data_IF_334673767913
#
_entry.id   IF_334673767913
#
_cell.length_a   1.000
_cell.length_b   1.000
_cell.length_c   1.000
_cell.angle_alpha   90.00
_cell.angle_beta   90.00
_cell.angle_gamma   90.00
#
_symmetry.space_group_name_H-M   'P 1'
#
loop_
_entity.id
_entity.type
_entity.pdbx_description
1 polymer ?
#
# COMPACT_ATOMS: atom_id res chain seq x y z
N UNK A 1 -30.14 -45.47 14.05
CA UNK A 1 -29.28 -44.94 15.19
C UNK A 1 -28.65 -43.69 13.75
N UNK A 2 -28.70 -42.47 14.80
CA UNK A 2 -28.36 -41.03 14.28
C UNK A 2 -27.03 -40.91 14.17
N UNK A 3 -26.16 -40.86 13.29
CA UNK A 3 -24.59 -40.27 13.29
C UNK A 3 -24.69 -39.16 14.16
N UNK A 4 -23.81 -39.29 15.31
CA UNK A 4 -23.51 -37.41 15.50
C UNK A 4 -22.75 -36.77 14.68
N UNK A 5 -23.11 -35.37 14.44
CA UNK A 5 -22.30 -34.59 13.23
C UNK A 5 -21.09 -34.75 14.03
N UNK A 6 -20.13 -34.11 13.23
CA UNK A 6 -18.37 -33.54 14.01
C UNK A 6 -19.11 -32.43 13.89
N UNK A 7 -18.39 -31.63 15.22
CA UNK A 7 -18.18 -30.23 15.93
C UNK A 7 -17.98 -29.54 14.44
N UNK A 8 -16.97 -29.40 13.14
CA UNK A 8 -16.88 -29.06 12.03
C UNK A 8 -18.10 -28.98 11.21
N UNK A 9 -18.86 -30.08 10.61
CA UNK A 9 -20.29 -30.25 10.01
C UNK A 9 -21.67 -29.25 10.97
N UNK A 10 -21.38 -29.41 12.34
CA UNK A 10 -22.14 -28.27 13.03
C UNK A 10 -21.76 -27.04 12.78
N UNK A 11 -20.93 -26.87 12.79
CA UNK A 11 -19.99 -25.43 11.76
C UNK A 11 -20.42 -24.86 11.25
N UNK A 12 -20.13 -25.89 10.22
CA UNK A 12 -20.41 -25.33 8.41
C UNK A 12 -21.78 -25.02 8.39
N UNK A 13 -22.65 -25.75 9.27
CA UNK A 13 -24.10 -25.64 8.63
C UNK A 13 -25.01 -24.54 9.74
N UNK A 14 -23.99 -24.35 11.02
CA UNK A 14 -24.26 -22.76 11.18
C UNK A 14 -23.65 -21.36 10.71
N UNK A 15 -22.85 -21.68 10.09
CA UNK A 15 -22.02 -20.99 8.99
C UNK A 15 -23.00 -20.50 7.58
N UNK A 16 -23.71 -21.78 7.27
CA UNK A 16 -24.32 -21.79 5.90
C UNK A 16 -25.49 -20.94 6.75
N UNK A 17 -26.33 -21.32 7.88
CA UNK A 17 -27.64 -20.98 8.02
C UNK A 17 -27.69 -19.24 8.62
N UNK A 18 -26.31 -18.50 8.64
CA UNK A 18 -25.95 -16.91 9.28
C UNK A 18 -25.66 -16.19 8.07
N UNK A 19 -25.79 -16.84 6.76
CA UNK A 19 -25.73 -16.27 5.40
C UNK A 19 -24.25 -15.81 5.31
N UNK A 20 -23.09 -16.05 6.25
CA UNK A 20 -21.98 -15.63 6.13
C UNK A 20 -21.04 -16.26 4.93
N UNK A 21 -21.58 -17.40 4.38
CA UNK A 21 -20.94 -17.97 3.73
C UNK A 21 -21.34 -17.46 2.41
N UNK A 22 -22.15 -17.16 2.09
CA UNK A 22 -23.49 -16.06 1.25
C UNK A 22 -22.62 -14.85 0.32
N UNK A 23 -22.27 -14.42 1.91
CA UNK A 23 -21.94 -12.93 1.75
C UNK A 23 -20.32 -12.91 1.57
N UNK A 24 -19.61 -13.57 1.99
CA UNK A 24 -18.18 -13.71 1.77
C UNK A 24 -17.66 -14.52 -0.05
N UNK A 25 -18.24 -15.39 -0.26
CA UNK A 25 -18.55 -15.89 -1.78
C UNK A 25 -19.03 -14.72 -2.82
N UNK A 26 -20.11 -14.14 -1.99
CA UNK A 26 -20.12 -13.35 -3.28
C UNK A 26 -19.71 -12.26 -3.47
N UNK A 27 -18.59 -11.57 -2.18
CA UNK A 27 -17.62 -10.62 -2.28
C UNK A 27 -16.57 -11.10 -2.86
N UNK A 28 -15.96 -12.56 -2.86
CA UNK A 28 -15.08 -12.77 -3.63
C UNK A 28 -15.43 -12.69 -4.97
N UNK A 29 -16.25 -13.23 -5.64
CA UNK A 29 -16.36 -12.97 -7.11
C UNK A 29 -17.00 -12.13 -7.56
N UNK A 30 -17.55 -10.97 -6.89
CA UNK A 30 -17.65 -9.24 -7.35
C UNK A 30 -16.29 -8.59 -6.97
N UNK A 31 -15.15 -9.20 -6.42
CA UNK A 31 -13.84 -8.39 -6.15
C UNK A 31 -13.10 -9.14 -7.98
N UNK A 32 -13.12 -10.18 -8.24
CA UNK A 32 -12.63 -10.80 -9.58
C UNK A 32 -13.65 -10.13 -10.85
N UNK A 33 -14.32 -9.99 -10.58
CA UNK A 33 -15.22 -8.98 -11.35
C UNK A 33 -14.70 -7.60 -11.83
N UNK A 34 -14.39 -7.00 -10.82
CA UNK A 34 -13.35 -5.96 -10.65
C UNK A 34 -12.17 -5.71 -11.09
N UNK A 35 -11.52 -6.83 -10.64
CA UNK A 35 -10.20 -7.04 -11.55
C UNK A 35 -10.47 -7.35 -12.84
N UNK A 36 -11.21 -8.10 -13.50
CA UNK A 36 -11.43 -8.56 -15.11
C UNK A 36 -11.84 -7.15 -15.59
N UNK A 37 -12.97 -6.82 -14.93
CA UNK A 37 -13.01 -5.10 -15.41
C UNK A 37 -12.10 -4.09 -15.77
N UNK A 38 -11.53 -4.12 -15.04
CA UNK A 38 -10.08 -3.56 -14.78
C UNK A 38 -9.06 -3.59 -15.88
N UNK A 39 -9.23 -4.87 -15.95
CA UNK A 39 -7.76 -5.61 -16.91
C UNK A 39 -8.40 -5.71 -18.23
N UNK A 40 -9.87 -5.46 -18.21
CA UNK A 40 -9.74 -5.19 -19.68
C UNK A 40 -9.82 -3.92 -20.27
N UNK A 41 -9.40 -2.78 -19.50
CA UNK A 41 -9.38 -1.39 -19.87
C UNK A 41 -8.21 -1.02 -20.29
N UNK A 42 -8.09 -0.79 -21.34
CA UNK A 42 -6.62 0.04 -21.60
C UNK A 42 -5.70 0.83 -21.06
N UNK A 43 -4.02 1.13 -21.21
CA UNK A 43 -3.59 1.55 -20.33
C UNK A 43 -3.79 3.31 -20.62
N UNK A 44 -4.06 4.44 -19.42
CA UNK A 44 -4.42 5.47 -19.98
C UNK A 44 -6.30 6.08 -19.65
N UNK A 45 -6.37 4.95 -19.57
CA UNK A 45 -8.58 4.93 -19.12
C UNK A 45 -8.25 5.09 -18.04
N UNK A 46 -9.71 5.87 -17.59
CA UNK A 46 -10.06 6.49 -16.37
C UNK A 46 -11.51 5.37 -15.82
N UNK A 47 -11.36 4.63 -14.87
CA UNK A 47 -12.56 3.68 -13.95
C UNK A 47 -12.86 4.82 -12.79
N UNK A 48 -14.11 4.62 -13.22
CA UNK A 48 -14.94 5.54 -12.15
C UNK A 48 -15.04 4.47 -10.84
N UNK A 49 -15.83 5.71 -9.57
CA UNK A 49 -15.67 5.04 -8.17
C UNK A 49 -16.96 4.87 -8.38
N UNK A 50 -18.03 4.95 -8.88
CA UNK A 50 -19.40 4.53 -9.17
C UNK A 50 -19.35 2.82 -9.62
N UNK A 51 -18.81 3.25 -10.91
CA UNK A 51 -18.90 1.74 -11.62
C UNK A 51 -18.34 0.92 -10.80
N UNK A 52 -16.97 0.88 -9.93
CA UNK A 52 -16.33 -0.18 -9.50
C UNK A 52 -17.05 -0.54 -8.23
N UNK A 53 -17.75 0.40 -7.65
CA UNK A 53 -18.60 0.23 -6.01
C UNK A 53 -19.88 -0.65 -6.58
N UNK A 54 -20.31 -0.51 -7.67
CA UNK A 54 -21.51 -0.83 -8.50
C UNK A 54 -21.32 -2.31 -8.42
N UNK A 55 -20.04 -2.91 -9.27
CA UNK A 55 -20.14 -4.31 -9.27
C UNK A 55 -19.63 -4.97 -8.08
N UNK A 56 -19.28 -4.16 -6.61
CA UNK A 56 -18.71 -4.54 -5.09
C UNK A 56 -20.96 -4.56 -4.54
N UNK A 57 -21.23 -3.61 -5.17
CA UNK A 57 -22.83 -3.82 -4.59
C UNK A 57 -22.83 -2.66 -3.39
N UNK A 58 -21.84 -1.65 -3.24
CA UNK A 58 -21.56 -0.50 -2.39
C UNK A 58 -22.35 0.53 -2.41
N UNK A 59 -22.86 0.81 -1.40
CA UNK A 59 -23.19 2.43 -1.89
C UNK A 59 -22.16 4.01 -1.35
N UNK A 60 -21.69 4.08 -2.01
CA UNK A 60 -20.40 5.11 -1.26
C UNK A 60 -20.53 6.57 -0.40
N UNK A 61 -21.97 6.52 -0.68
CA UNK A 61 -22.76 7.70 0.38
C UNK A 61 -22.75 7.10 1.72
N UNK A 62 -22.76 6.04 2.03
CA UNK A 62 -22.28 5.23 3.03
C UNK A 62 -21.26 5.13 3.87
N UNK A 63 -20.64 6.01 5.02
CA UNK A 63 -19.23 5.97 5.51
C UNK A 63 -18.58 4.66 5.86
N UNK A 64 -19.18 3.07 6.10
CA UNK A 64 -18.98 2.16 6.64
C UNK A 64 -19.02 1.43 5.23
N UNK A 65 -19.51 1.31 4.09
CA UNK A 65 -19.59 1.06 3.13
C UNK A 65 -18.31 1.87 1.91
N UNK A 66 -18.54 2.52 2.36
CA UNK A 66 -16.98 3.36 1.46
C UNK A 66 -15.77 2.97 2.25
N UNK A 67 -15.55 2.97 3.32
CA UNK A 67 -14.55 2.26 4.12
C UNK A 67 -14.20 0.49 3.54
N UNK A 68 -15.23 0.14 3.14
CA UNK A 68 -15.33 -1.34 2.88
C UNK A 68 -14.28 -1.29 1.50
N UNK A 69 -15.25 -0.48 0.80
CA UNK A 69 -14.55 0.34 -0.62
C UNK A 69 -13.57 0.65 -0.63
N UNK A 70 -12.86 1.26 0.19
CA UNK A 70 -11.20 1.41 -0.03
C UNK A 70 -10.70 0.65 -0.16
N UNK A 71 -10.87 -0.29 1.72
CA UNK A 71 -10.22 -1.80 1.65
C UNK A 71 -10.07 -2.30 0.45
N UNK A 72 -11.25 -3.14 -0.46
CA UNK A 72 -11.32 -3.53 -1.55
C UNK A 72 -10.57 -3.07 -2.17
N UNK A 73 -10.41 -1.77 -3.12
CA UNK A 73 -9.94 -1.50 -3.71
C UNK A 73 -7.95 -1.37 -3.28
N UNK A 74 -7.91 -1.11 -2.35
CA UNK A 74 -6.51 -1.43 -1.89
C UNK A 74 -5.91 -2.70 -2.83
N UNK A 75 -6.54 -3.79 -1.70
CA UNK A 75 -6.01 -5.56 -2.20
C UNK A 75 -6.39 -5.58 -3.50
N UNK A 76 -7.57 -4.70 -4.32
CA UNK A 76 -7.39 -4.75 -5.80
C UNK A 76 -6.08 -4.60 -6.42
N UNK A 77 -5.62 -3.25 -5.94
CA UNK A 77 -4.37 -2.31 -6.31
C UNK A 77 -3.28 -3.25 -6.67
N UNK A 78 -3.04 -4.09 -5.07
CA UNK A 78 -1.79 -4.66 -5.21
C UNK A 78 -1.98 -5.81 -5.91
N UNK A 79 -2.85 -6.89 -6.03
CA UNK A 79 -3.11 -7.28 -7.26
C UNK A 79 -2.76 -7.48 -8.80
N UNK A 80 -3.14 -6.40 -8.69
CA UNK A 80 -3.20 -5.68 -10.10
C UNK A 80 -1.62 -5.17 -10.29
N UNK A 81 -0.69 -4.96 -9.46
CA UNK A 81 0.70 -4.61 -9.43
C UNK A 81 1.41 -5.97 -10.17
N UNK A 82 1.07 -7.24 -9.97
CA UNK A 82 2.07 -8.41 -10.48
C UNK A 82 1.67 -8.56 -11.91
N UNK A 83 0.33 -7.83 -12.23
CA UNK A 83 -0.09 -8.09 -13.69
C UNK A 83 0.06 -6.86 -14.54
N UNK A 84 1.55 -5.99 -14.25
CA UNK A 84 1.70 -4.60 -14.91
C UNK A 84 0.44 -3.52 -14.90
N UNK A 85 -0.33 -3.48 -13.77
CA UNK A 85 -1.46 -2.82 -14.11
C UNK A 85 -0.96 -1.61 -12.35
N UNK A 86 -1.04 -0.20 -12.54
CA UNK A 86 -0.70 0.56 -11.91
C UNK A 86 -1.81 1.53 -11.82
N UNK A 87 -3.02 1.47 -10.49
CA UNK A 87 -4.06 2.56 -10.49
C UNK A 87 -3.47 3.99 -9.44
N UNK A 88 -3.54 5.16 -10.43
CA UNK A 88 -3.40 6.10 -9.56
C UNK A 88 -4.98 6.75 -9.41
N UNK A 89 -5.06 7.31 -7.94
CA UNK A 89 -6.18 7.60 -7.42
C UNK A 89 -6.79 9.34 -8.13
N UNK A 90 -8.29 9.19 -8.35
CA UNK A 90 -8.24 10.64 -8.88
C UNK A 90 -9.38 11.24 -7.93
N UNK A 91 -9.42 11.92 -7.03
CA UNK A 91 -10.01 12.34 -6.14
C UNK A 91 -11.18 12.93 -6.93
N UNK A 92 -12.36 12.48 -5.86
CA UNK A 92 -13.55 12.28 -6.63
C UNK A 92 -13.89 11.25 -7.71
N UNK A 93 -13.43 11.34 -8.39
CA UNK A 93 -13.57 10.18 -9.58
C UNK A 93 -13.40 9.23 -9.98
N UNK A 94 -12.27 8.52 -9.23
CA UNK A 94 -11.94 7.18 -9.27
C UNK A 94 -10.20 6.90 -9.58
N UNK A 95 -9.68 6.14 -10.46
CA UNK A 95 -8.88 5.22 -10.72
C UNK A 95 -8.56 6.02 -12.30
N UNK A 96 -7.23 5.98 -12.06
CA UNK A 96 -6.65 6.35 -14.21
C UNK A 96 -5.42 4.85 -14.00
N UNK A 97 -5.46 4.17 -14.99
CA UNK A 97 -4.73 3.47 -15.61
C UNK A 97 -3.38 4.19 -15.84
N UNK A 98 -2.43 3.74 -15.30
CA UNK A 98 -1.11 4.54 -15.95
C UNK A 98 -0.33 3.85 -16.70
N UNK A 99 0.20 4.48 -17.91
CA UNK A 99 0.63 4.48 -19.37
C UNK A 99 2.18 3.98 -18.57
N UNK A 100 2.38 2.21 -19.30
CA UNK A 100 4.10 2.48 -19.07
C UNK A 100 4.90 3.12 -19.09
N UNK A 101 4.78 4.73 -19.89
CA UNK A 101 5.51 5.82 -19.72
C UNK A 101 6.03 6.27 -18.48
N UNK A 102 4.75 6.46 -17.59
CA UNK A 102 3.87 7.42 -16.18
C UNK A 102 4.54 6.34 -15.10
N UNK A 103 5.10 4.96 -15.70
CA UNK A 103 5.12 4.32 -13.87
C UNK A 103 6.37 4.98 -14.08
N UNK A 104 7.58 4.70 -14.13
CA UNK A 104 8.87 5.07 -13.22
C UNK A 104 8.76 6.05 -12.54
N UNK A 105 8.42 7.36 -13.19
CA UNK A 105 7.70 9.07 -12.24
C UNK A 105 6.89 8.28 -11.02
N UNK A 106 5.58 7.39 -11.48
CA UNK A 106 4.80 7.07 -10.33
C UNK A 106 5.76 6.49 -9.24
N UNK A 107 6.22 5.33 -9.37
CA UNK A 107 7.43 4.57 -8.46
C UNK A 107 7.81 5.58 -7.91
N UNK A 108 8.88 6.39 -8.28
CA UNK A 108 9.81 7.26 -8.06
C UNK A 108 8.68 8.25 -6.49
N UNK A 109 8.33 9.09 -7.22
CA UNK A 109 7.08 9.85 -6.39
C UNK A 109 6.42 9.07 -5.14
N UNK A 110 5.82 7.98 -5.38
CA UNK A 110 5.04 7.08 -4.51
C UNK A 110 5.57 6.24 -3.51
N UNK A 111 7.34 5.81 -3.78
CA UNK A 111 7.94 4.88 -3.06
C UNK A 111 9.17 5.12 -3.06
N UNK A 112 9.98 5.43 -3.83
CA UNK A 112 11.59 6.22 -3.68
C UNK A 112 11.42 7.18 -2.86
N UNK A 113 11.30 8.51 -3.23
CA UNK A 113 10.96 9.95 -2.06
C UNK A 113 10.44 9.35 -1.00
N UNK A 114 9.59 8.56 -1.00
CA UNK A 114 9.10 8.31 0.65
C UNK A 114 9.78 7.55 1.39
N UNK A 115 10.56 6.65 0.37
CA UNK A 115 11.96 5.80 1.46
C UNK A 115 12.94 6.37 1.73
N UNK A 116 13.19 7.54 1.12
CA UNK A 116 14.60 8.63 1.41
C UNK A 116 14.11 9.20 2.14
N UNK A 117 12.79 9.94 2.70
CA UNK A 117 12.28 10.70 3.65
C UNK A 117 12.29 10.04 4.70
N UNK A 118 12.30 8.40 4.87
CA UNK A 118 12.31 8.03 5.92
C UNK A 118 13.69 7.51 6.81
N UNK A 119 14.21 7.30 5.87
CA UNK A 119 15.72 7.17 5.95
C UNK A 119 16.17 8.62 6.91
N UNK A 120 15.83 9.94 5.99
CA UNK A 120 16.50 10.72 6.54
C UNK A 120 15.73 10.86 8.26
N UNK A 121 14.47 10.78 8.50
CA UNK A 121 14.00 10.29 9.95
C UNK A 121 14.47 9.38 10.49
N UNK A 122 15.01 8.40 9.99
CA UNK A 122 15.65 7.75 10.86
C UNK A 122 16.72 8.29 10.99
N UNK A 123 18.00 8.77 10.22
CA UNK A 123 19.27 9.04 10.59
C UNK A 123 18.93 10.08 11.71
N UNK A 124 18.09 11.00 11.38
CA UNK A 124 17.93 12.30 12.80
C UNK A 124 17.30 11.33 13.88
N UNK A 125 16.64 10.72 14.21
CA UNK A 125 16.72 10.17 15.08
C UNK A 125 17.45 9.25 15.93
N UNK A 126 18.17 8.49 15.08
CA UNK A 126 19.57 7.89 15.68
C UNK A 126 20.94 8.66 15.91
N UNK A 127 20.59 10.01 15.40
CA UNK A 127 22.09 10.85 15.95
C UNK A 127 21.66 11.49 16.94
N UNK A 128 19.94 11.75 17.58
CA UNK A 128 19.86 12.33 18.72
C UNK A 128 19.68 11.74 19.67
N UNK A 129 20.05 10.58 19.35
CA UNK A 129 19.26 8.59 20.55
C UNK A 129 20.28 9.12 21.55
N UNK A 130 20.37 9.32 22.99
CA UNK A 130 20.81 9.31 24.06
C UNK A 130 21.44 8.04 24.38
N UNK A 131 22.68 7.41 23.95
CA UNK A 131 22.74 6.16 24.14
C UNK A 131 23.90 6.23 25.50
N UNK A 132 23.92 6.88 26.28
CA UNK A 132 24.54 6.77 27.76
C UNK A 132 24.22 5.65 28.63
N UNK A 133 22.98 5.03 28.23
CA UNK A 133 22.51 4.08 29.05
C UNK A 133 22.18 2.88 28.53
N UNK A 134 22.55 3.34 27.39
CA UNK A 134 22.44 1.55 26.40
C UNK A 134 23.99 0.79 26.97
N UNK A 135 23.45 -0.85 27.22
CA UNK A 135 24.54 -1.53 27.74
C UNK A 135 24.17 -2.94 27.01
N UNK A 136 24.96 -3.33 26.74
CA UNK A 136 25.21 -5.25 26.12
C UNK A 136 24.62 -5.18 24.76
N UNK A 137 23.60 -6.09 24.55
CA UNK A 137 22.99 -6.57 23.38
C UNK A 137 22.35 -4.86 22.88
N UNK A 138 22.05 -4.06 23.50
CA UNK A 138 21.78 -3.05 23.04
C UNK A 138 22.18 -2.08 22.36
N UNK A 139 23.73 -2.12 22.69
CA UNK A 139 24.27 -1.51 22.44
C UNK A 139 24.90 -1.38 20.66
N UNK A 140 24.65 -2.66 20.87
CA UNK A 140 25.08 -4.15 19.42
C UNK A 140 23.78 -3.47 18.39
N UNK A 141 22.83 -3.77 19.24
CA UNK A 141 22.32 -3.81 18.23
C UNK A 141 21.54 -2.08 17.26
N UNK A 142 21.77 -1.25 18.34
CA UNK A 142 21.92 0.21 17.81
C UNK A 142 23.20 0.82 16.88
N UNK A 143 24.18 -0.03 17.22
CA UNK A 143 25.43 0.00 15.88
C UNK A 143 25.42 -0.39 14.61
N UNK A 144 24.82 -1.78 14.98
CA UNK A 144 24.12 -2.22 13.74
C UNK A 144 23.03 -1.42 12.87
N UNK A 145 21.50 -0.50 13.88
CA UNK A 145 20.82 0.02 12.72
C UNK A 145 21.68 1.26 12.17
N UNK A 146 22.35 1.77 12.80
CA UNK A 146 22.96 3.34 12.60
C UNK A 146 23.93 2.60 11.47
N UNK A 147 24.94 1.98 11.27
CA UNK A 147 25.65 1.33 10.05
C UNK A 147 24.63 0.67 9.05
N UNK A 148 23.30 0.03 9.17
CA UNK A 148 22.56 -0.13 8.28
C UNK A 148 22.01 1.21 7.42
N UNK A 149 20.99 1.60 8.56
CA UNK A 149 20.87 3.00 7.79
C UNK A 149 21.77 3.92 6.60
N UNK A 150 23.27 4.09 7.83
CA UNK A 150 24.45 4.85 6.54
C UNK A 150 24.36 4.17 5.61
N UNK A 151 24.86 2.59 5.69
CA UNK A 151 24.81 2.28 3.58
C UNK A 151 23.33 2.15 3.03
N UNK A 152 21.92 2.27 3.43
CA UNK A 152 21.29 2.37 2.54
C UNK A 152 21.60 3.58 1.97
N UNK A 153 21.55 4.83 2.94
CA UNK A 153 21.25 6.34 2.25
C UNK A 153 22.34 6.49 1.82
N UNK A 154 23.76 5.92 2.04
CA UNK A 154 25.01 6.18 0.98
C UNK A 154 24.74 4.93 -0.96
N UNK A 155 24.10 4.01 -0.64
CA UNK A 155 23.97 3.62 -1.89
C UNK A 155 22.92 4.45 -2.28
N UNK A 156 21.63 4.89 -2.18
CA UNK A 156 20.81 5.56 -2.82
C UNK A 156 21.36 6.73 -3.29
N UNK A 157 22.13 7.54 -2.34
CA UNK A 157 23.05 8.86 -2.77
C UNK A 157 24.24 8.22 -3.50
N UNK A 158 24.64 7.31 -4.29
CA UNK A 158 25.23 7.60 -4.72
C UNK A 158 24.53 6.90 -6.42
N UNK A 159 23.02 7.19 -6.26
CA UNK A 159 22.35 6.71 -7.69
C UNK A 159 22.25 7.98 -8.28
N UNK A 160 22.06 8.13 -9.54
CA UNK A 160 21.92 9.29 -10.44
C UNK A 160 20.52 10.40 -9.49
N UNK A 161 19.37 9.47 -9.19
CA UNK A 161 17.80 9.76 -8.28
C UNK A 161 18.31 10.14 -7.36
N UNK A 162 18.95 9.62 -6.22
CA UNK A 162 19.33 9.92 -5.24
C UNK A 162 20.37 11.12 -4.94
N UNK A 163 20.88 11.54 -5.61
CA UNK A 163 21.87 12.92 -5.77
C UNK A 163 20.81 13.96 -6.01
N UNK A 164 20.28 14.10 -6.97
CA UNK A 164 18.59 14.90 -7.24
C UNK A 164 18.44 14.91 -6.52
N UNK A 165 17.94 14.29 -5.36
CA UNK A 165 17.40 14.31 -4.69
C UNK A 165 17.70 15.01 -3.31
N UNK A 166 19.01 14.73 -2.94
CA UNK A 166 19.95 15.16 -1.52
C UNK A 166 20.32 16.59 -1.84
N UNK A 167 20.56 17.09 -3.24
CA UNK A 167 20.78 18.45 -4.03
C UNK A 167 20.26 19.13 -3.93
N UNK A 168 18.61 18.73 -3.71
CA UNK A 168 17.39 19.78 -4.04
C UNK A 168 17.37 20.26 -2.38
N UNK A 169 17.29 18.94 -1.73
CA UNK A 169 16.58 18.85 -0.06
C UNK A 169 17.60 19.92 0.59
N UNK A 170 19.16 19.64 0.44
CA UNK A 170 20.30 20.80 0.89
C UNK A 170 20.09 22.12 0.30
N UNK A 171 19.38 22.30 -1.07
CA UNK A 171 19.06 24.11 -1.49
C UNK A 171 18.20 24.47 -0.70
N UNK A 172 17.01 23.74 -0.41
CA UNK A 172 15.52 24.09 0.36
C UNK A 172 16.06 24.46 2.23
N UNK A 173 16.78 23.48 2.78
CA UNK A 173 17.45 23.33 4.31
C UNK A 173 18.00 24.72 4.18
N UNK A 174 19.04 25.02 3.43
CA UNK A 174 19.60 26.44 3.18
C UNK A 174 19.18 27.55 3.36
N UNK A 175 17.75 27.98 2.59
CA UNK A 175 17.09 28.74 2.24
C UNK A 175 15.83 28.95 3.58
N UNK A 176 16.05 27.81 4.72
CA UNK A 176 15.16 28.15 5.40
C UNK A 176 15.71 28.56 6.94
N UNK A 177 17.33 28.23 6.75
CA UNK A 177 18.20 29.12 7.84
C UNK A 177 18.42 30.37 8.00
N UNK A 178 18.74 31.36 6.59
CA UNK A 178 18.06 32.51 6.34
C UNK A 178 16.79 33.23 6.64
#
# INVERSE_FOLDING_TARGET
MRKRKSKEEILMENNIRSGYYKSEFRVKDSRQEVERYILSKNYGETVTNATLASFLGLNLDNDKQRNKYKYIMNKIKNKLIDNGYVLKGISGVGYYILRPQQMAGHCYKTYIKKTMNILDKSHRVLSNTDTTNLTGDRTEEYEAVVELNDKLSETIYNTTIGSRYYDRKAYYDNLREE
#
